data_IF_517084224446
#
_entry.id   IF_517084224446
#
_cell.length_a   1.000
_cell.length_b   1.000
_cell.length_c   1.000
_cell.angle_alpha   90.00
_cell.angle_beta   90.00
_cell.angle_gamma   90.00
#
_symmetry.space_group_name_H-M   'P 1'
#
loop_
_entity.id
_entity.type
_entity.pdbx_description
1 polymer ?
#
# COMPACT_ATOMS: atom_id res chain seq x y z
N UNK A 1 8.41 -3.33 -15.05
CA UNK A 1 7.87 -2.76 -14.83
C UNK A 1 8.08 -1.44 -13.69
N UNK A 2 8.15 0.04 -13.78
CA UNK A 2 8.32 1.15 -13.12
C UNK A 2 7.31 0.60 -12.08
N UNK A 3 7.94 0.94 -10.20
CA UNK A 3 6.77 0.84 -9.27
C UNK A 3 7.42 1.67 -8.66
N UNK A 4 6.21 2.57 -7.99
CA UNK A 4 6.36 3.39 -6.86
C UNK A 4 5.57 2.65 -5.38
N UNK A 5 6.11 2.92 -4.65
CA UNK A 5 5.74 2.55 -3.32
C UNK A 5 5.83 3.50 -2.29
N UNK A 6 4.68 3.79 -1.94
CA UNK A 6 4.86 4.95 -0.83
C UNK A 6 4.42 4.63 0.30
N UNK A 7 4.78 5.51 1.29
CA UNK A 7 4.54 4.85 2.55
C UNK A 7 4.93 3.74 2.83
N UNK A 8 6.32 3.27 2.22
CA UNK A 8 6.63 1.62 2.63
C UNK A 8 6.80 1.01 3.02
N UNK A 9 7.24 1.66 4.42
CA UNK A 9 7.58 0.83 5.70
C UNK A 9 8.18 -0.07 5.65
N UNK A 10 8.00 -1.13 6.07
CA UNK A 10 9.03 -2.43 6.04
C UNK A 10 8.98 -3.20 4.69
N UNK A 11 7.80 -2.73 3.84
CA UNK A 11 7.67 -3.68 2.84
C UNK A 11 6.75 -4.70 2.62
N UNK A 12 5.62 -4.52 3.34
CA UNK A 12 4.58 -5.83 3.70
C UNK A 12 3.95 -5.92 2.37
N UNK A 13 3.61 -5.24 1.40
CA UNK A 13 3.18 -4.95 0.55
C UNK A 13 4.16 -5.96 -0.71
N UNK A 14 5.13 -5.11 -1.33
CA UNK A 14 6.40 -5.68 -1.48
C UNK A 14 6.82 -6.64 -1.63
N UNK A 15 6.53 -7.38 -0.30
CA UNK A 15 6.89 -8.80 -0.09
C UNK A 15 7.82 -10.11 -1.32
N UNK A 16 6.23 -10.11 -1.87
CA UNK A 16 5.82 -11.18 -2.98
C UNK A 16 6.06 -10.47 -4.45
N UNK A 17 6.56 -9.38 -4.44
CA UNK A 17 6.59 -8.89 -6.39
C UNK A 17 7.36 -9.29 -6.58
N UNK A 18 8.45 -10.39 -6.47
CA UNK A 18 10.09 -10.75 -7.26
C UNK A 18 10.97 -9.65 -7.43
N UNK A 19 11.60 -10.21 -8.55
CA UNK A 19 12.97 -8.49 -9.14
C UNK A 19 12.96 -8.28 -9.73
N UNK A 20 11.47 -8.34 -10.68
CA UNK A 20 11.98 -8.43 -12.05
C UNK A 20 11.03 -6.92 -12.42
N UNK A 21 10.95 -6.33 -11.09
CA UNK A 21 10.54 -4.58 -11.51
C UNK A 21 11.30 -3.53 -11.12
N UNK A 22 11.51 -2.67 -11.60
CA UNK A 22 12.06 -1.39 -11.01
C UNK A 22 11.36 -0.90 -10.12
N UNK A 23 11.87 -1.14 -8.90
CA UNK A 23 10.82 -0.62 -7.29
C UNK A 23 11.47 0.49 -6.38
N UNK A 24 10.52 1.69 -6.91
CA UNK A 24 10.69 3.20 -5.75
C UNK A 24 10.52 3.01 -4.77
N UNK A 25 10.87 2.86 -3.31
CA UNK A 25 10.05 2.90 -2.24
C UNK A 25 10.50 4.29 -1.48
N UNK A 26 9.28 5.08 -1.20
CA UNK A 26 9.41 6.29 -0.23
C UNK A 26 9.33 5.57 1.13
N UNK A 27 10.04 6.23 2.19
CA UNK A 27 10.01 5.90 3.60
C UNK A 27 10.79 7.33 4.42
N UNK A 28 9.94 7.73 5.00
CA UNK A 28 10.22 9.27 5.58
C UNK A 28 10.98 9.09 6.86
N UNK A 29 10.92 7.73 7.57
CA UNK A 29 11.50 7.37 9.04
C UNK A 29 12.69 6.61 8.40
N UNK A 30 13.99 7.12 8.55
CA UNK A 30 15.62 6.18 8.44
C UNK A 30 15.66 5.24 8.47
N UNK A 31 15.04 5.03 9.95
CA UNK A 31 15.28 3.67 10.49
C UNK A 31 14.52 2.33 9.81
N UNK A 32 13.08 2.72 9.68
CA UNK A 32 11.96 1.95 8.84
C UNK A 32 12.93 1.76 7.53
N UNK A 33 13.50 3.15 7.11
CA UNK A 33 13.89 2.61 5.37
C UNK A 33 15.07 1.59 5.52
N UNK A 34 15.96 1.92 6.53
CA UNK A 34 17.14 0.98 6.43
C UNK A 34 16.41 -0.80 6.38
N UNK A 35 15.26 -0.67 7.35
CA UNK A 35 15.09 -2.43 7.88
C UNK A 35 13.99 -2.51 6.26
N UNK A 36 13.84 -1.66 5.34
CA UNK A 36 13.38 -1.65 4.03
C UNK A 36 14.44 -2.48 2.99
N UNK A 37 15.69 -1.70 3.40
CA UNK A 37 16.57 -1.70 2.46
C UNK A 37 17.59 -2.96 3.01
N UNK A 38 17.33 -3.50 3.56
CA UNK A 38 17.88 -4.21 4.28
C UNK A 38 17.18 -5.74 3.63
N UNK A 39 15.96 -5.68 3.03
CA UNK A 39 14.92 -6.78 3.45
C UNK A 39 15.37 -6.76 1.64
N UNK A 40 15.23 -5.28 0.96
CA UNK A 40 15.13 -5.41 -0.86
C UNK A 40 16.30 -4.32 -0.91
N UNK A 41 17.67 -4.78 -0.64
CA UNK A 41 18.49 -4.71 -1.72
C UNK A 41 18.65 -4.18 -3.00
N UNK A 42 18.25 -4.05 -4.14
CA UNK A 42 17.77 -3.77 -5.17
C UNK A 42 17.11 -2.77 -5.43
N UNK A 43 16.19 -2.51 -4.50
CA UNK A 43 15.08 -1.46 -4.85
C UNK A 43 15.81 -0.03 -4.39
N UNK A 44 15.26 0.90 -4.62
CA UNK A 44 15.86 2.44 -4.66
C UNK A 44 14.69 2.48 -3.47
N UNK A 45 15.59 3.10 -2.73
CA UNK A 45 14.75 3.79 -1.29
C UNK A 45 15.19 5.02 -1.33
N UNK A 46 14.26 6.43 -0.95
CA UNK A 46 14.32 7.61 -0.83
C UNK A 46 13.47 8.13 0.23
N UNK A 47 14.11 8.91 1.32
CA UNK A 47 13.71 9.21 2.56
C UNK A 47 13.09 10.70 1.66
N UNK A 48 11.95 10.67 1.87
CA UNK A 48 11.44 11.78 1.48
C UNK A 48 9.80 11.94 2.02
N UNK A 49 8.54 13.17 2.10
CA UNK A 49 7.42 12.93 2.06
C UNK A 49 6.96 12.41 1.07
N UNK A 50 6.37 11.69 1.23
CA UNK A 50 5.50 10.30 0.07
C UNK A 50 4.33 11.19 -0.28
N UNK A 51 3.71 11.93 0.48
CA UNK A 51 2.67 12.78 -0.08
C UNK A 51 3.04 13.81 -1.23
N UNK A 52 3.81 15.14 -1.11
CA UNK A 52 4.77 15.67 -1.94
C UNK A 52 5.28 14.46 -2.99
N UNK A 53 6.08 13.65 -2.77
CA UNK A 53 6.50 12.79 -3.61
C UNK A 53 5.98 12.37 -4.75
N UNK A 54 4.56 12.04 -4.25
CA UNK A 54 3.61 11.52 -5.35
C UNK A 54 3.38 12.53 -6.42
N UNK A 55 3.07 13.36 -5.76
CA UNK A 55 2.31 15.04 -6.67
C UNK A 55 3.29 15.52 -7.42
N UNK A 56 4.74 15.57 -7.22
CA UNK A 56 5.36 15.80 -8.10
C UNK A 56 6.05 14.57 -8.93
N UNK A 57 5.65 13.44 -8.80
CA UNK A 57 6.09 12.27 -9.58
C UNK A 57 5.70 11.08 -10.28
N UNK A 58 4.25 11.23 -9.87
CA UNK A 58 3.02 9.98 -10.46
C UNK A 58 3.47 9.74 -11.88
N UNK A 59 3.26 10.69 -12.56
CA UNK A 59 3.77 10.33 -13.84
C UNK A 59 4.67 9.47 -14.54
N UNK A 60 5.86 8.99 -13.77
CA UNK A 60 6.99 8.53 -14.20
C UNK A 60 6.94 7.20 -14.12
N UNK A 61 5.83 6.37 -13.23
CA UNK A 61 5.20 4.95 -12.88
C UNK A 61 4.80 4.20 -13.91
N UNK A 62 4.62 3.06 -13.83
CA UNK A 62 3.90 2.23 -14.36
C UNK A 62 2.56 1.73 -13.09
N UNK A 63 2.77 1.50 -12.05
CA UNK A 63 2.34 1.42 -11.03
C UNK A 63 2.69 1.69 -9.87
N UNK A 64 1.74 2.70 -8.91
CA UNK A 64 1.58 2.69 -7.67
C UNK A 64 0.98 2.25 -6.76
N UNK A 65 1.58 1.90 -5.47
CA UNK A 65 0.88 1.43 -4.08
C UNK A 65 1.29 2.77 -3.35
N UNK A 66 0.07 3.02 -2.69
CA UNK A 66 0.15 4.27 -2.01
C UNK A 66 -0.53 3.58 -0.49
N UNK A 67 -0.33 3.75 0.98
CA UNK A 67 -1.02 3.54 2.46
C UNK A 67 -0.63 4.36 3.27
N UNK A 68 -1.09 5.67 3.13
CA UNK A 68 -0.89 7.18 3.77
C UNK A 68 -1.31 6.48 5.09
N UNK A 69 -1.03 6.94 5.91
CA UNK A 69 -1.33 7.31 7.38
C UNK A 69 -2.38 7.66 7.89
N UNK A 70 -3.15 7.04 9.00
CA UNK A 70 -4.53 6.99 9.02
C UNK A 70 -5.05 7.09 10.28
N UNK A 71 -4.24 8.46 11.06
CA UNK A 71 -4.47 8.61 12.82
C UNK A 71 -5.60 9.28 12.97
N UNK A 72 -5.87 10.42 12.05
CA UNK A 72 -7.10 10.93 11.49
C UNK A 72 -8.66 10.23 11.46
N UNK A 73 -8.50 9.00 10.43
CA UNK A 73 -9.46 8.78 10.09
C UNK A 73 -10.03 7.41 11.01
N UNK A 74 -9.06 6.45 11.64
CA UNK A 74 -9.37 5.63 11.76
C UNK A 74 -10.31 5.09 13.02
N UNK A 75 -11.21 4.34 13.43
CA UNK A 75 -12.25 4.13 14.55
C UNK A 75 -11.82 4.21 15.73
N UNK A 76 -10.12 4.13 15.80
CA UNK A 76 -9.91 4.52 17.09
C UNK A 76 -9.98 6.11 17.46
N UNK A 77 -10.35 6.56 16.71
CA UNK A 77 -10.62 8.69 17.10
C UNK A 77 -11.73 8.88 17.91
N UNK A 78 -12.55 7.18 17.69
CA UNK A 78 -13.81 7.29 18.88
C UNK A 78 -13.19 7.58 20.65
N UNK A 79 -11.82 6.69 20.92
CA UNK A 79 -11.05 6.92 21.90
C UNK A 79 -10.26 7.71 22.49
N UNK A 80 -9.89 8.45 21.56
CA UNK A 80 -8.59 10.10 21.49
C UNK A 80 -9.21 10.96 22.42
N UNK A 81 -8.75 11.53 23.60
CA UNK A 81 -9.27 12.40 24.07
C UNK A 81 -9.55 13.85 23.27
N UNK A 82 -8.65 13.95 21.84
CA UNK A 82 -8.51 15.70 21.50
C UNK A 82 -9.61 14.87 20.52
N UNK A 83 -9.83 15.68 19.30
CA UNK A 83 -10.71 15.55 18.30
C UNK A 83 -10.14 16.73 16.86
N UNK A 84 -9.77 15.71 15.91
CA UNK A 84 -8.92 16.64 15.08
C UNK A 84 -9.90 16.86 13.68
N UNK A 85 -9.17 17.35 13.09
CA UNK A 85 -10.16 17.13 11.65
C UNK A 85 -9.50 15.90 11.40
N UNK A 86 -10.70 15.57 9.80
CA UNK A 86 -10.14 14.29 9.19
C UNK A 86 -8.95 15.23 8.27
N UNK A 87 -7.93 14.27 8.04
CA UNK A 87 -7.10 14.97 7.12
C UNK A 87 -6.97 14.37 5.43
N UNK A 88 -7.01 15.21 4.12
CA UNK A 88 -7.77 15.13 3.45
C UNK A 88 -6.81 14.07 2.63
N UNK A 89 -5.55 14.00 3.11
CA UNK A 89 -4.19 13.42 2.08
C UNK A 89 -4.67 12.15 1.50
N UNK A 90 -5.61 11.47 2.31
CA UNK A 90 -5.78 10.26 1.54
C UNK A 90 -7.10 10.08 0.21
N UNK A 91 -7.65 11.31 0.25
CA UNK A 91 -8.95 11.81 -0.95
C UNK A 91 -7.87 12.13 -1.63
N UNK A 92 -7.04 13.39 -1.21
CA UNK A 92 -6.11 14.03 -2.56
C UNK A 92 -5.20 13.13 -3.54
N UNK A 93 -4.73 12.09 -2.76
CA UNK A 93 -4.06 11.12 -3.68
C UNK A 93 -5.36 10.64 -4.67
N UNK A 94 -6.16 9.59 -3.79
CA UNK A 94 -7.26 8.97 -4.64
C UNK A 94 -7.72 10.24 -5.83
N UNK A 95 -8.29 11.38 -5.66
CA UNK A 95 -8.58 12.37 -6.73
C UNK A 95 -6.98 12.81 -7.87
N UNK A 96 -5.67 12.60 -7.16
CA UNK A 96 -4.95 12.79 -8.11
C UNK A 96 -4.76 11.47 -9.00
N UNK A 97 -4.80 10.83 -8.65
CA UNK A 97 -4.77 9.22 -9.23
C UNK A 97 -5.27 8.97 -10.34
N UNK A 98 -6.97 9.35 -9.93
CA UNK A 98 -8.18 9.02 -10.74
C UNK A 98 -7.88 9.82 -11.84
N UNK A 99 -7.47 11.23 -11.32
CA UNK A 99 -8.06 12.24 -12.72
C UNK A 99 -6.70 12.02 -13.74
N UNK A 100 -5.51 12.11 -12.99
CA UNK A 100 -4.23 12.36 -13.95
C UNK A 100 -3.39 11.24 -14.61
N UNK A 101 -3.59 10.10 -13.21
CA UNK A 101 -2.20 9.32 -13.67
C UNK A 101 -2.59 7.70 -14.70
N UNK A 102 -1.83 7.45 -15.58
CA UNK A 102 -1.83 7.09 -16.56
C UNK A 102 -1.58 5.07 -16.42
N UNK A 103 -1.13 5.17 -15.43
CA UNK A 103 -0.92 3.77 -14.73
C UNK A 103 -1.90 2.90 -14.02
N UNK A 104 -1.59 2.23 -13.40
CA UNK A 104 -2.49 0.98 -12.64
C UNK A 104 -2.09 1.80 -11.07
N UNK A 105 -3.04 2.19 -10.56
CA UNK A 105 -2.48 2.13 -8.75
C UNK A 105 -3.44 1.40 -7.89
N UNK A 106 -2.71 1.21 -6.88
CA UNK A 106 -3.78 0.59 -5.40
C UNK A 106 -3.27 1.46 -4.17
N UNK A 107 -4.25 2.28 -3.63
CA UNK A 107 -4.20 3.05 -2.79
C UNK A 107 -4.70 1.81 -1.28
N UNK A 108 -4.67 1.56 0.00
CA UNK A 108 -4.56 1.22 1.04
C UNK A 108 -4.87 1.77 2.30
N UNK A 109 -6.08 1.74 2.91
CA UNK A 109 -6.43 2.42 4.10
C UNK A 109 -7.03 1.62 5.03
N UNK A 110 -7.05 1.84 6.29
CA UNK A 110 -7.94 1.45 7.20
C UNK A 110 -9.90 1.92 7.04
N UNK A 111 -10.55 1.07 7.95
CA UNK A 111 -12.45 1.61 7.67
C UNK A 111 -11.96 2.87 8.59
N UNK A 112 -12.60 4.14 7.94
CA UNK A 112 -13.15 5.16 8.52
C UNK A 112 -13.95 4.87 9.55
N UNK A 113 -14.27 6.04 10.53
CA UNK A 113 -15.31 6.12 11.64
C UNK A 113 -16.64 6.53 11.42
N UNK A 114 -16.30 7.47 9.74
CA UNK A 114 -17.57 7.93 9.39
C UNK A 114 -17.66 7.37 7.77
N UNK A 115 -18.64 7.77 7.13
CA UNK A 115 -18.59 6.84 5.33
C UNK A 115 -17.82 7.18 4.97
N UNK A 116 -17.48 6.33 3.68
CA UNK A 116 -16.62 6.47 2.31
C UNK A 116 -16.56 7.81 1.98
N UNK A 117 -16.01 8.49 1.61
CA UNK A 117 -16.77 9.88 0.59
C UNK A 117 -16.10 9.95 -0.83
N UNK A 118 -14.84 8.71 -0.87
CA UNK A 118 -15.01 8.13 -2.12
C UNK A 118 -15.24 6.46 -1.78
N UNK A 119 -16.32 6.06 -2.61
CA UNK A 119 -16.45 3.92 -2.37
C UNK A 119 -14.99 3.82 -2.26
N UNK A 120 -14.34 2.59 -1.67
CA UNK A 120 -13.37 1.77 -2.24
C UNK A 120 -13.71 0.99 -3.04
N UNK A 121 -13.27 0.43 -4.43
CA UNK A 121 -12.69 -0.48 -5.28
C UNK A 121 -13.59 -1.93 -4.47
N UNK A 122 -12.06 -2.31 -3.29
CA UNK A 122 -12.92 -3.89 -3.16
C UNK A 122 -12.50 -3.41 -1.68
N UNK A 123 -13.15 -4.37 -0.65
CA UNK A 123 -12.39 -4.66 0.67
C UNK A 123 -11.84 -6.06 0.78
N UNK A 124 -10.46 -6.37 1.20
CA UNK A 124 -9.87 -7.80 1.52
C UNK A 124 -9.69 -7.41 2.85
N UNK A 125 -10.01 -8.68 3.59
CA UNK A 125 -10.05 -9.01 4.70
C UNK A 125 -10.57 -7.35 5.82
N UNK A 126 -9.96 -7.11 6.30
CA UNK A 126 -10.35 -5.47 7.17
C UNK A 126 -9.55 -4.35 6.52
N UNK A 127 -9.38 -3.81 5.17
CA UNK A 127 -8.78 -2.72 4.62
C UNK A 127 -9.63 -2.82 3.39
N UNK A 128 -9.77 -1.19 3.17
CA UNK A 128 -10.65 -0.97 1.74
C UNK A 128 -9.45 -0.72 1.05
N UNK A 129 -9.69 -1.25 0.03
CA UNK A 129 -8.39 -0.58 -1.59
C UNK A 129 -9.23 0.04 -2.51
N UNK A 130 -9.11 1.29 -3.30
CA UNK A 130 -8.70 2.12 -3.80
C UNK A 130 -8.18 1.55 -5.53
N UNK A 131 -8.97 0.75 -6.41
CA UNK A 131 -8.06 0.68 -7.62
C UNK A 131 -8.43 1.50 -9.32
N UNK A 132 -7.84 1.52 -9.95
CA UNK A 132 -8.26 1.88 -11.42
C UNK A 132 -8.60 -0.02 -12.04
N UNK A 133 -8.04 -1.06 -11.63
CA UNK A 133 -8.06 -2.30 -12.05
C UNK A 133 -9.57 -3.02 -11.68
N UNK A 134 -9.78 -4.30 -12.06
CA UNK A 134 -10.62 -5.27 -11.53
C UNK A 134 -9.62 -5.69 -10.74
N UNK A 135 -10.04 -6.01 -9.32
CA UNK A 135 -9.50 -6.44 -8.48
C UNK A 135 -10.34 -8.02 -8.35
N UNK A 136 -10.06 -9.27 -7.85
CA UNK A 136 -10.49 -10.46 -7.49
C UNK A 136 -10.64 -10.34 -6.36
N UNK A 137 -11.54 -10.89 -5.36
CA UNK A 137 -11.82 -11.28 -3.81
C UNK A 137 -10.97 -12.32 -3.48
N UNK A 138 -10.31 -11.90 -2.61
CA UNK A 138 -9.60 -12.94 -2.01
C UNK A 138 -9.36 -13.05 -0.78
N UNK A 139 -9.96 -13.96 -0.14
CA UNK A 139 -9.83 -14.84 1.07
C UNK A 139 -8.73 -14.54 1.92
N UNK A 140 -8.33 -13.83 3.03
CA UNK A 140 -7.42 -13.50 4.12
C UNK A 140 -7.86 -14.23 5.16
N UNK A 141 -6.71 -14.88 5.88
CA UNK A 141 -6.64 -15.02 7.07
C UNK A 141 -7.41 -13.75 8.22
N UNK A 142 -8.54 -13.82 8.83
CA UNK A 142 -8.84 -13.12 10.39
C UNK A 142 -7.71 -13.25 11.51
N UNK A 143 -7.12 -12.63 11.32
CA UNK A 143 -5.62 -12.75 12.59
C UNK A 143 -5.80 -11.36 13.31
N UNK A 144 -6.29 -11.65 14.39
CA UNK A 144 -6.17 -10.55 16.15
C UNK A 144 -5.38 -9.87 16.11
N UNK A 145 -4.41 -9.34 14.68
CA UNK A 145 -3.22 -8.43 14.78
C UNK A 145 -2.96 -7.82 16.08
N UNK A 146 -4.39 -6.98 16.89
CA UNK A 146 -4.20 -6.17 18.05
C UNK A 146 -3.27 -7.32 19.76
N UNK A 147 -3.98 -8.43 19.53
CA UNK A 147 -3.40 -9.74 20.60
C UNK A 147 -2.07 -10.34 20.40
N UNK A 148 -1.74 -10.73 19.10
CA UNK A 148 -1.18 -11.36 18.49
C UNK A 148 0.70 -10.87 19.23
N UNK A 149 1.47 -11.58 19.05
CA UNK A 149 2.86 -11.27 19.81
C UNK A 149 3.63 -10.99 18.25
N UNK A 150 4.60 -10.68 18.93
CA UNK A 150 5.32 -10.70 17.23
C UNK A 150 6.08 -11.57 16.18
N UNK A 151 6.13 -12.51 16.91
CA UNK A 151 6.69 -13.95 16.81
C UNK A 151 5.37 -14.61 15.95
N UNK A 152 4.12 -14.53 16.15
CA UNK A 152 3.12 -14.85 15.41
C UNK A 152 2.60 -14.20 14.19
N UNK A 153 2.52 -12.74 14.22
CA UNK A 153 3.17 -11.97 13.24
C UNK A 153 3.83 -12.02 12.16
N UNK A 154 5.43 -12.56 12.65
CA UNK A 154 6.36 -12.79 11.80
C UNK A 154 5.98 -14.27 10.72
N UNK A 155 5.64 -15.17 11.65
CA UNK A 155 5.13 -16.07 11.04
C UNK A 155 3.89 -15.98 10.21
N UNK A 156 3.23 -15.47 10.35
CA UNK A 156 1.53 -15.20 9.68
C UNK A 156 2.10 -14.76 8.33
N UNK A 157 3.09 -13.01 8.45
CA UNK A 157 3.43 -12.47 7.30
C UNK A 157 4.58 -13.20 6.34
N UNK A 158 5.41 -14.47 7.01
CA UNK A 158 6.68 -14.51 6.58
C UNK A 158 7.61 -13.22 6.30
N UNK A 159 7.73 -12.55 7.11
CA UNK A 159 8.38 -11.66 7.74
C UNK A 159 9.30 -11.86 8.69
N UNK A 160 10.73 -11.69 8.98
CA UNK A 160 11.43 -11.78 9.90
C UNK A 160 11.02 -10.26 11.00
N UNK A 161 11.01 -10.73 12.01
CA UNK A 161 10.69 -9.62 13.59
C UNK A 161 12.21 -8.30 12.74
N UNK A 162 11.75 -7.08 12.18
CA UNK A 162 12.26 -6.21 12.37
C UNK A 162 13.04 -5.81 13.54
N UNK A 163 14.15 -5.00 13.25
CA UNK A 163 15.48 -4.97 14.54
C UNK A 163 15.28 -3.73 15.57
N UNK A 164 13.93 -2.73 14.90
CA UNK A 164 13.59 -1.73 15.87
C UNK A 164 12.00 -2.21 15.78
N UNK A 165 11.33 -1.49 17.18
CA UNK A 165 10.10 -1.30 17.18
C UNK A 165 9.29 -2.53 16.15
N UNK A 166 9.36 -3.74 16.19
CA UNK A 166 9.25 -4.78 15.67
C UNK A 166 7.40 -5.63 15.71
N UNK A 167 6.92 -5.38 16.85
CA UNK A 167 5.83 -5.84 16.81
C UNK A 167 4.65 -4.29 16.26
N UNK A 168 5.29 -3.65 16.41
CA UNK A 168 4.43 -2.10 15.42
C UNK A 168 4.46 -2.37 14.02
N UNK A 169 5.71 -2.34 13.59
CA UNK A 169 6.07 -2.59 12.40
C UNK A 169 5.56 -3.65 11.22
N UNK A 170 5.28 -4.99 12.12
CA UNK A 170 4.86 -6.04 11.60
C UNK A 170 2.73 -5.76 11.71
N UNK A 171 2.56 -5.06 12.73
CA UNK A 171 1.14 -4.73 13.02
C UNK A 171 0.66 -4.22 11.36
N UNK A 172 1.87 -3.41 11.14
CA UNK A 172 1.30 -1.72 10.12
C UNK A 172 1.26 -2.47 8.91
N UNK A 173 2.41 -3.88 8.85
CA UNK A 173 2.64 -4.57 7.41
C UNK A 173 1.60 -4.95 6.71
N UNK A 174 1.45 -4.15 5.51
CA UNK A 174 0.27 -4.73 4.60
C UNK A 174 0.86 -6.82 4.31
N UNK A 175 -0.15 -7.06 4.22
CA UNK A 175 -0.23 -8.68 4.19
C UNK A 175 0.71 -9.19 3.05
N UNK A 176 1.33 -9.45 2.72
CA UNK A 176 2.21 -10.10 1.39
C UNK A 176 1.31 -10.59 0.43
N UNK A 177 0.59 -11.58 0.53
CA UNK A 177 -0.35 -12.37 -0.13
C UNK A 177 -1.02 -11.19 -1.03
N UNK A 178 -2.14 -10.57 -0.27
CA UNK A 178 -2.51 -9.49 -0.63
C UNK A 178 -1.72 -8.50 -1.77
N UNK A 179 -0.83 -7.97 -1.16
CA UNK A 179 0.33 -6.90 -1.91
C UNK A 179 0.61 -7.82 -3.07
N UNK A 180 1.26 -9.24 -3.41
CA UNK A 180 1.24 -9.71 -4.68
C UNK A 180 -0.02 -9.91 -5.62
N UNK A 181 -1.41 -10.25 -4.82
CA UNK A 181 -2.67 -10.29 -5.74
C UNK A 181 -3.26 -9.22 -6.53
N UNK A 182 -3.06 -8.21 -5.70
CA UNK A 182 -3.21 -6.98 -6.20
C UNK A 182 -2.37 -6.26 -7.38
N UNK A 183 -0.95 -6.73 -7.40
CA UNK A 183 -0.06 -6.62 -8.24
C UNK A 183 -0.54 -7.30 -9.55
N UNK A 184 -0.72 -8.75 -9.53
CA UNK A 184 -0.96 -9.79 -10.05
C UNK A 184 -2.31 -9.25 -11.32
N UNK A 185 -3.22 -8.83 -10.58
CA UNK A 185 -4.62 -7.92 -10.79
C UNK A 185 -4.17 -7.03 -11.98
N UNK A 186 -3.07 -6.31 -11.39
CA UNK A 186 -2.49 -5.06 -12.19
C UNK A 186 -1.94 -5.38 -13.66
N UNK A 187 -1.35 -6.24 -13.74
CA UNK A 187 -0.21 -7.06 -14.56
C UNK A 187 -1.46 -7.97 -15.54
N UNK A 188 -2.56 -8.76 -15.38
CA UNK A 188 -3.75 -9.43 -15.93
C UNK A 188 -4.06 -7.84 -16.66
N UNK A 189 -4.70 -6.84 -15.77
CA UNK A 189 -5.02 -5.56 -16.47
C UNK A 189 -4.13 -5.10 -17.61
N UNK A 190 -2.73 -4.74 -17.73
CA UNK A 190 -2.14 -4.40 -18.73
C UNK A 190 -1.84 -5.44 -19.80
N UNK A 191 -2.09 -6.37 -19.58
CA UNK A 191 -1.99 -7.30 -20.57
C UNK A 191 -2.79 -7.27 -21.46
N UNK A 192 -4.41 -7.79 -20.69
CA UNK A 192 -5.47 -7.57 -21.72
C UNK A 192 -6.24 -5.95 -22.44
N UNK A 193 -5.43 -4.69 -22.15
CA UNK A 193 -5.33 -3.27 -22.41
C UNK A 193 -4.45 -3.66 -23.91
N UNK A 194 -3.46 -4.52 -23.85
CA UNK A 194 -2.70 -4.58 -25.01
C UNK A 194 -3.16 -5.60 -26.12
N UNK A 195 -3.36 -6.61 -25.39
CA UNK A 195 -4.62 -7.66 -26.30
C UNK A 195 -5.30 -7.18 -27.54
N UNK A 196 -6.44 -5.89 -26.63
CA UNK A 196 -7.60 -5.49 -27.25
C UNK A 196 -6.86 -4.75 -28.48
N UNK A 197 -5.45 -3.32 -27.84
CA UNK A 197 -5.49 -2.75 -28.94
C UNK A 197 -4.62 -3.31 -30.18
N UNK A 198 -3.51 -4.25 -30.22
CA UNK A 198 -3.65 -5.30 -31.07
C UNK A 198 -4.23 -6.01 -32.14
N UNK A 199 -5.61 -6.33 -31.56
CA UNK A 199 -6.72 -6.87 -32.24
C UNK A 199 -7.76 -5.74 -33.14
N UNK A 200 -7.02 -4.24 -32.77
CA UNK A 200 -8.13 -3.32 -33.61
C UNK A 200 -7.07 -2.36 -34.46
N UNK A 201 -5.55 -2.82 -34.70
CA UNK A 201 -5.11 -2.96 -36.04
C UNK A 201 -4.87 -3.57 -36.97
#
# INVERSE_FOLDING_TARGET
MKILNLYAGIGGNRTLWGDEHEITAIEINSDIASEYKYKFPNDEVIQTDSHQFLLHNYQNYDFIWSSPPCPSHSRLCYSQKEKRYAEMSLYQQIILLKSWFKGKYAIENVVPYYDYLIQPSIMIGRHPYWTNFKVEQLEVKNIDVSRSTKEELSEYLGIPIPRINGALLLRNSVEPNVGKHILDCALKSIENNNSIQCTLL
#
